data_IF_333216755903
#
_entry.id   IF_333216755903
#
_cell.length_a   1.000
_cell.length_b   1.000
_cell.length_c   1.000
_cell.angle_alpha   90.00
_cell.angle_beta   90.00
_cell.angle_gamma   90.00
#
_symmetry.space_group_name_H-M   'P 1'
#
loop_
_entity.id
_entity.type
_entity.pdbx_description
1 polymer ?
#
# COMPACT_ATOMS: atom_id res chain seq x y z
N UNK A 1 34.53 -34.67 33.64
CA UNK A 1 35.19 -33.46 34.23
C UNK A 1 36.22 -32.93 33.02
N UNK A 2 35.84 -31.52 33.01
CA UNK A 2 36.49 -30.26 32.41
C UNK A 2 35.18 -28.89 32.28
N UNK A 3 35.49 -28.06 33.24
CA UNK A 3 34.73 -27.03 33.24
C UNK A 3 35.28 -26.40 31.73
N UNK A 4 34.46 -25.05 31.46
CA UNK A 4 35.19 -23.52 31.41
C UNK A 4 33.49 -23.34 30.65
N UNK A 5 33.23 -22.35 30.95
CA UNK A 5 32.56 -20.95 30.65
C UNK A 5 33.77 -20.41 30.00
N UNK A 6 33.36 -19.75 29.02
CA UNK A 6 33.40 -18.28 28.35
C UNK A 6 32.52 -17.30 27.75
N UNK A 7 31.33 -16.51 28.28
CA UNK A 7 30.74 -15.72 27.61
C UNK A 7 31.35 -14.30 27.14
N UNK A 8 31.72 -14.09 25.99
CA UNK A 8 32.20 -12.82 25.27
C UNK A 8 31.38 -12.28 24.33
N UNK A 9 30.37 -11.09 25.56
CA UNK A 9 30.04 -10.09 24.77
C UNK A 9 29.53 -9.41 23.48
N UNK A 10 28.33 -8.72 23.51
CA UNK A 10 27.88 -8.19 22.62
C UNK A 10 28.08 -7.06 22.45
N UNK A 11 29.01 -6.66 21.25
CA UNK A 11 29.30 -5.31 21.56
C UNK A 11 28.08 -4.33 20.43
N UNK A 12 27.30 -3.52 20.81
CA UNK A 12 26.21 -2.54 20.66
C UNK A 12 27.82 -1.43 20.33
N UNK A 13 27.20 -1.54 18.67
CA UNK A 13 28.43 -0.07 18.25
C UNK A 13 26.97 0.77 18.02
N UNK A 14 26.65 1.82 19.16
CA UNK A 14 25.86 3.17 18.31
C UNK A 14 26.19 4.00 17.57
N UNK A 15 25.86 4.39 16.12
CA UNK A 15 25.77 4.95 15.36
C UNK A 15 25.30 6.55 15.44
N UNK A 16 26.25 7.46 15.71
CA UNK A 16 25.65 8.85 16.31
C UNK A 16 24.72 9.19 14.78
N UNK A 17 23.44 9.67 15.75
CA UNK A 17 22.50 10.18 15.12
C UNK A 17 23.32 11.86 14.85
N UNK A 18 23.60 12.18 14.07
CA UNK A 18 23.97 13.31 13.38
C UNK A 18 22.44 14.50 12.92
N UNK A 19 21.83 14.67 13.70
CA UNK A 19 20.61 15.50 13.26
C UNK A 19 21.29 17.05 12.94
N UNK A 20 21.22 17.57 11.78
CA UNK A 20 21.75 18.54 10.92
C UNK A 20 20.63 19.08 10.64
N UNK A 21 20.31 20.69 11.95
CA UNK A 21 19.24 21.09 12.06
C UNK A 21 19.30 22.18 11.30
N UNK A 22 18.75 21.91 9.75
CA UNK A 22 18.68 23.72 8.48
C UNK A 22 17.34 23.98 9.59
N UNK A 23 17.75 25.44 9.89
CA UNK A 23 17.14 26.43 10.15
C UNK A 23 17.17 27.51 8.97
N UNK A 24 16.09 26.86 7.98
CA UNK A 24 15.14 27.53 6.88
C UNK A 24 14.94 29.07 7.45
N UNK A 25 15.31 30.64 6.84
CA UNK A 25 14.83 31.56 7.53
C UNK A 25 13.77 32.10 6.93
N UNK A 26 12.36 32.08 7.36
CA UNK A 26 11.17 32.91 6.95
C UNK A 26 11.52 34.10 6.43
N UNK A 27 11.85 34.54 5.00
CA UNK A 27 11.74 35.86 4.56
C UNK A 27 10.34 36.12 3.71
N UNK A 28 9.66 36.98 4.71
CA UNK A 28 8.87 37.62 4.40
C UNK A 28 9.09 38.90 3.51
N UNK A 29 8.28 38.82 2.24
CA UNK A 29 8.43 40.21 1.50
C UNK A 29 6.63 39.59 0.74
N UNK A 30 5.83 41.05 1.72
CA UNK A 30 4.61 41.46 1.20
C UNK A 30 5.02 42.67 0.31
N UNK A 31 4.77 42.86 -0.58
CA UNK A 31 4.13 44.05 -1.19
C UNK A 31 3.35 43.68 -2.79
N UNK A 32 2.27 44.32 -2.41
CA UNK A 32 1.52 44.67 -3.74
C UNK A 32 1.59 46.14 -3.93
N UNK A 33 1.60 46.51 -5.05
CA UNK A 33 0.29 46.96 -5.74
C UNK A 33 0.03 46.85 -7.48
N UNK A 34 -1.04 47.04 -7.88
CA UNK A 34 -2.10 47.23 -8.85
C UNK A 34 -1.53 47.99 -10.11
N UNK A 35 -1.59 46.79 -11.00
CA UNK A 35 -2.00 47.50 -12.41
C UNK A 35 -3.29 46.56 -13.17
N UNK A 36 -3.74 47.55 -13.79
CA UNK A 36 -4.93 47.35 -14.69
C UNK A 36 -5.06 46.22 -15.93
N UNK A 37 -5.77 45.27 -16.58
CA UNK A 37 -6.16 44.93 -17.58
C UNK A 37 -5.41 44.61 -18.57
N UNK A 38 -5.44 43.17 -18.86
CA UNK A 38 -5.83 42.38 -20.04
C UNK A 38 -6.55 41.19 -19.97
N UNK A 39 -7.69 41.40 -20.28
CA UNK A 39 -8.40 40.10 -20.30
C UNK A 39 -8.10 39.49 -21.54
N UNK A 40 -6.41 38.58 -21.54
CA UNK A 40 -6.58 37.56 -21.91
C UNK A 40 -7.16 36.17 -20.97
N UNK A 41 -8.00 35.55 -22.32
CA UNK A 41 -9.11 34.39 -21.28
C UNK A 41 -7.68 33.31 -21.30
N UNK A 42 -7.29 33.39 -20.10
CA UNK A 42 -6.68 32.20 -19.22
C UNK A 42 -8.06 31.34 -18.64
N UNK A 43 -7.87 30.38 -19.03
CA UNK A 43 -9.50 29.50 -18.21
C UNK A 43 -9.15 29.14 -16.92
N UNK A 44 -9.74 30.16 -15.85
CA UNK A 44 -9.15 29.72 -14.63
C UNK A 44 -10.01 27.64 -14.51
N UNK A 45 -9.08 27.27 -14.97
CA UNK A 45 -9.43 25.39 -14.29
C UNK A 45 -8.93 25.44 -13.24
N UNK A 46 -10.36 25.60 -12.63
CA UNK A 46 -10.36 24.96 -10.93
C UNK A 46 -9.51 24.23 -11.09
N UNK A 47 -8.85 23.69 -9.90
CA UNK A 47 -7.31 23.35 -9.81
C UNK A 47 -7.86 22.21 -9.11
N UNK A 48 -9.84 21.97 -8.19
CA UNK A 48 -10.08 20.99 -7.67
C UNK A 48 -10.79 20.14 -8.73
N UNK A 49 -11.21 21.00 -10.04
CA UNK A 49 -11.99 19.56 -10.89
C UNK A 49 -10.84 19.22 -11.65
N UNK A 50 -9.76 19.60 -11.95
CA UNK A 50 -8.57 18.64 -12.51
C UNK A 50 -8.03 18.02 -11.65
N UNK A 51 -8.18 18.37 -10.34
CA UNK A 51 -7.39 16.83 -8.98
C UNK A 51 -8.34 15.84 -9.31
N UNK A 52 -9.40 16.08 -9.23
CA UNK A 52 -10.36 15.09 -9.10
C UNK A 52 -10.79 14.19 -10.41
N UNK A 53 -10.55 14.58 -11.82
CA UNK A 53 -10.48 14.08 -12.77
C UNK A 53 -9.32 12.93 -13.40
N UNK A 54 -8.26 13.45 -12.36
CA UNK A 54 -6.99 12.90 -12.25
C UNK A 54 -7.22 11.82 -11.36
N UNK A 55 -7.74 11.77 -10.31
CA UNK A 55 -8.13 10.82 -9.25
C UNK A 55 -9.16 9.70 -9.89
N UNK A 56 -10.12 10.28 -10.42
CA UNK A 56 -11.15 9.01 -10.51
C UNK A 56 -10.89 8.53 -12.54
N UNK A 57 -9.59 8.88 -12.89
CA UNK A 57 -8.88 8.45 -14.16
C UNK A 57 -7.60 7.35 -12.97
N UNK A 58 -7.29 7.42 -11.89
CA UNK A 58 -6.27 6.48 -11.67
C UNK A 58 -7.21 5.44 -10.65
N UNK A 59 -8.82 5.84 -10.27
CA UNK A 59 -9.45 4.78 -10.00
C UNK A 59 -10.10 3.80 -10.70
N UNK A 60 -10.15 4.55 -12.04
CA UNK A 60 -10.80 3.93 -12.94
C UNK A 60 -9.42 2.56 -13.88
N UNK A 61 -8.10 3.26 -13.73
CA UNK A 61 -6.61 2.26 -13.61
C UNK A 61 -6.85 0.98 -12.82
N UNK A 62 -6.91 1.70 -11.41
CA UNK A 62 -7.25 0.60 -10.33
C UNK A 62 -7.95 -0.38 -10.39
N UNK A 63 -9.30 -0.02 -11.00
CA UNK A 63 -10.14 -0.97 -10.92
C UNK A 63 -9.97 -2.25 -12.06
N UNK A 64 -9.68 -1.46 -13.34
CA UNK A 64 -9.34 -2.47 -14.55
C UNK A 64 -8.11 -3.49 -14.16
N UNK A 65 -6.96 -2.91 -13.26
CA UNK A 65 -5.84 -4.03 -13.18
C UNK A 65 -6.39 -5.07 -12.42
N UNK A 66 -7.48 -4.55 -11.12
CA UNK A 66 -7.93 -5.73 -10.38
C UNK A 66 -9.29 -6.71 -11.34
N UNK A 67 -9.20 -6.65 -12.71
CA UNK A 67 -9.86 -7.05 -13.72
C UNK A 67 -9.47 -8.29 -14.24
N UNK A 68 -7.97 -8.24 -13.91
CA UNK A 68 -7.23 -9.40 -14.47
C UNK A 68 -7.51 -10.75 -14.05
N UNK A 69 -7.33 -11.71 -14.77
CA UNK A 69 -8.26 -12.75 -14.77
C UNK A 69 -6.83 -13.64 -13.39
N UNK A 70 -6.09 -13.26 -13.01
CA UNK A 70 -5.32 -14.12 -11.65
C UNK A 70 -6.04 -13.14 -10.46
N UNK A 71 -6.91 -12.76 -10.25
CA UNK A 71 -7.39 -11.73 -9.03
C UNK A 71 -9.30 -11.83 -9.35
N UNK A 72 -8.78 -12.18 -8.15
CA UNK A 72 -10.66 -12.62 -7.71
C UNK A 72 -11.48 -11.92 -6.49
N UNK A 73 -12.24 -10.99 -6.81
CA UNK A 73 -12.49 -10.21 -5.96
C UNK A 73 -13.54 -11.66 -4.91
N UNK A 74 -13.31 -11.21 -3.29
CA UNK A 74 -13.95 -11.72 -2.48
C UNK A 74 -14.60 -10.36 -1.38
N UNK A 75 -15.57 -11.19 -0.54
CA UNK A 75 -15.80 -10.56 0.61
C UNK A 75 -15.51 -10.88 1.91
N UNK A 76 -15.84 -10.15 3.03
CA UNK A 76 -15.23 -10.49 4.45
C UNK A 76 -15.38 -12.16 4.67
N UNK A 77 -16.62 -12.44 4.40
CA UNK A 77 -17.45 -13.26 5.14
C UNK A 77 -16.28 -14.88 3.82
N UNK A 78 -16.35 -14.79 2.59
CA UNK A 78 -15.41 -15.74 1.84
C UNK A 78 -13.89 -15.37 2.47
N UNK A 79 -13.49 -14.69 2.69
CA UNK A 79 -12.10 -14.54 3.31
C UNK A 79 -11.47 -15.47 4.61
N UNK A 80 -13.00 -15.40 5.50
CA UNK A 80 -12.86 -15.78 6.98
C UNK A 80 -13.06 -17.58 6.81
N UNK A 81 -13.65 -18.03 5.90
CA UNK A 81 -14.16 -19.24 4.91
C UNK A 81 -12.61 -19.74 4.71
N UNK A 82 -11.31 -19.28 4.60
CA UNK A 82 -10.53 -19.22 3.93
C UNK A 82 -9.98 -20.68 5.03
N UNK A 83 -9.88 -22.03 5.20
CA UNK A 83 -9.79 -22.80 6.09
C UNK A 83 -8.61 -23.81 5.55
N UNK A 84 -7.86 -23.74 4.48
CA UNK A 84 -6.75 -24.60 3.61
C UNK A 84 -5.55 -23.14 3.76
N UNK A 85 -4.09 -23.46 3.78
CA UNK A 85 -3.28 -23.02 3.83
C UNK A 85 -3.44 -22.30 2.19
N UNK A 86 -2.92 -21.10 2.30
CA UNK A 86 -2.74 -20.58 0.49
C UNK A 86 -1.39 -21.17 0.45
N UNK A 87 -1.58 -21.58 -0.95
CA UNK A 87 -1.02 -22.28 -1.83
C UNK A 87 0.57 -21.07 -2.11
N UNK A 88 1.40 -21.72 -2.52
CA UNK A 88 2.41 -20.69 -3.26
C UNK A 88 2.16 -19.51 -3.87
N UNK A 89 1.74 -19.74 -5.22
CA UNK A 89 0.87 -18.94 -5.87
C UNK A 89 -0.10 -18.43 -5.23
N UNK A 90 -0.96 -18.36 -4.21
CA UNK A 90 -1.72 -17.73 -3.55
C UNK A 90 -1.63 -16.61 -2.39
N UNK A 91 -2.38 -15.14 -2.71
CA UNK A 91 -2.06 -14.20 -2.23
C UNK A 91 -3.42 -13.48 -1.68
N UNK A 92 -3.59 -12.97 -0.50
CA UNK A 92 -5.00 -12.05 0.05
C UNK A 92 -4.81 -10.50 -0.02
N UNK A 93 -5.16 -9.83 -0.80
CA UNK A 93 -4.91 -8.37 -0.98
C UNK A 93 -6.04 -7.93 -0.25
N UNK A 94 -5.60 -6.77 0.30
CA UNK A 94 -6.70 -5.78 1.14
C UNK A 94 -6.10 -3.96 0.33
N UNK A 95 -6.93 -3.76 -0.17
CA UNK A 95 -6.93 -2.60 -0.84
C UNK A 95 -8.15 -1.65 -0.51
N UNK A 96 -8.40 -0.68 -1.93
CA UNK A 96 -9.42 0.15 -1.43
C UNK A 96 -9.09 1.23 -3.06
N UNK A 97 -9.83 1.58 -3.60
CA UNK A 97 -9.43 2.63 -4.67
C UNK A 97 -9.66 4.05 -3.91
N UNK A 98 -10.27 4.24 -2.69
CA UNK A 98 -9.95 5.31 -2.53
C UNK A 98 -8.90 6.04 -1.54
N UNK A 99 -7.62 4.86 -1.45
CA UNK A 99 -6.19 4.86 -0.80
C UNK A 99 -5.50 5.16 -2.13
N UNK A 100 -4.58 6.03 -2.43
CA UNK A 100 -3.72 6.73 -3.46
C UNK A 100 -2.35 5.47 -3.07
N UNK A 101 -2.27 5.04 -2.10
CA UNK A 101 -1.17 4.09 -2.14
C UNK A 101 -1.62 2.55 -2.63
N UNK A 102 -2.75 2.50 -2.47
CA UNK A 102 -3.22 1.49 -2.90
C UNK A 102 -3.11 1.05 -4.49
N UNK A 103 -4.06 2.34 -4.68
CA UNK A 103 -3.75 2.49 -6.42
C UNK A 103 -2.41 3.04 -7.13
N UNK A 104 -2.17 3.60 -6.48
CA UNK A 104 -0.11 3.27 -7.10
C UNK A 104 0.11 1.94 -6.93
N UNK A 105 0.36 1.19 -6.12
CA UNK A 105 1.09 -0.10 -6.35
C UNK A 105 0.60 -0.82 -7.01
N UNK A 106 -1.00 -1.16 -7.34
CA UNK A 106 -1.58 -1.62 -8.01
C UNK A 106 -1.44 -1.44 -9.88
N UNK A 107 -1.14 -0.31 -9.99
CA UNK A 107 -1.26 0.48 -11.56
C UNK A 107 0.43 0.22 -11.67
N UNK A 108 1.22 0.78 -11.01
CA UNK A 108 2.73 -0.13 -11.45
C UNK A 108 3.15 -1.11 -11.69
N UNK A 109 2.09 -2.30 -10.60
CA UNK A 109 2.73 -3.34 -11.03
C UNK A 109 1.73 -4.34 -11.86
N UNK A 110 0.42 -3.50 -12.83
CA UNK A 110 -0.68 -4.04 -13.73
C UNK A 110 -0.01 -5.14 -14.48
N UNK A 111 0.91 -5.09 -15.08
CA UNK A 111 1.57 -5.93 -15.90
C UNK A 111 2.02 -6.87 -15.74
N UNK A 112 2.48 -7.17 -14.39
CA UNK A 112 3.41 -8.38 -13.58
C UNK A 112 2.28 -8.98 -13.40
N UNK A 113 1.03 -8.45 -12.33
CA UNK A 113 0.12 -8.80 -11.99
C UNK A 113 -0.92 -9.99 -12.83
N UNK A 114 -0.80 -9.25 -14.26
CA UNK A 114 -1.43 -10.03 -15.03
C UNK A 114 -0.46 -11.00 -15.79
N UNK A 115 0.27 -11.18 -15.49
CA UNK A 115 1.27 -12.09 -16.42
C UNK A 115 1.65 -12.96 -15.29
N UNK A 116 1.60 -12.88 -14.20
CA UNK A 116 2.05 -14.18 -12.83
C UNK A 116 1.30 -14.90 -12.86
N UNK A 117 1.92 -15.93 -12.49
CA UNK A 117 0.70 -17.06 -11.45
C UNK A 117 0.27 -17.07 -10.54
N UNK A 118 0.64 -15.89 -9.81
CA UNK A 118 0.57 -15.75 -8.23
C UNK A 118 -1.43 -15.65 -8.54
N UNK A 119 -1.93 -16.05 -7.98
CA UNK A 119 -3.51 -15.76 -7.87
C UNK A 119 -3.59 -14.80 -6.90
N UNK A 120 -4.86 -13.69 -6.81
CA UNK A 120 -4.68 -12.61 -5.74
C UNK A 120 -6.18 -12.67 -5.19
N UNK A 121 -6.34 -13.19 -4.45
CA UNK A 121 -8.28 -12.78 -3.97
C UNK A 121 -8.31 -11.51 -3.19
N UNK A 122 -8.84 -10.66 -3.43
CA UNK A 122 -8.94 -9.60 -3.71
C UNK A 122 -10.06 -8.59 -2.60
N UNK A 123 -10.03 -8.17 -1.27
CA UNK A 123 -10.93 -7.63 -0.41
C UNK A 123 -11.03 -6.30 -0.15
N UNK A 124 -11.99 -5.37 -0.83
CA UNK A 124 -12.05 -4.00 -0.82
C UNK A 124 -12.74 -3.58 0.21
N UNK A 125 -12.15 -3.20 0.90
CA UNK A 125 -11.81 -2.55 2.08
C UNK A 125 -13.13 -1.20 2.14
N UNK A 126 -13.48 -0.54 1.03
CA UNK A 126 -14.37 0.79 1.13
C UNK A 126 -15.57 -0.01 1.45
N UNK A 127 -16.01 -1.52 1.47
CA UNK A 127 -17.12 -1.99 1.56
C UNK A 127 -17.56 -2.27 2.95
N UNK A 128 -16.50 -2.52 3.45
CA UNK A 128 -16.48 -2.63 5.15
C UNK A 128 -16.47 -2.26 5.87
N UNK A 129 -17.55 -2.87 6.85
CA UNK A 129 -18.52 -1.86 8.30
C UNK A 129 -17.11 -1.82 8.74
N UNK A 130 -17.52 -0.46 10.09
CA UNK A 130 -16.53 -0.03 11.26
C UNK A 130 -15.42 -1.19 12.11
N UNK A 131 -17.00 -2.07 12.41
CA UNK A 131 -16.93 -3.48 13.05
C UNK A 131 -15.74 -4.76 12.37
N UNK A 132 -16.17 -4.49 10.59
CA UNK A 132 -15.27 -5.75 10.19
C UNK A 132 -13.93 -5.31 9.90
N UNK A 133 -13.20 -3.86 10.12
CA UNK A 133 -12.38 -3.09 9.71
C UNK A 133 -11.75 -3.25 11.32
N UNK A 134 -11.74 -3.28 12.35
CA UNK A 134 -11.44 -3.42 13.69
C UNK A 134 -11.00 -5.04 13.81
N UNK A 135 -12.04 -6.24 13.20
CA UNK A 135 -11.47 -7.24 13.20
C UNK A 135 -10.77 -7.88 12.27
N UNK A 136 -9.85 -7.08 11.09
CA UNK A 136 -9.16 -7.01 10.23
C UNK A 136 -7.91 -6.85 11.06
N UNK A 137 -7.80 -6.61 12.12
CA UNK A 137 -6.85 -5.77 13.14
C UNK A 137 -6.00 -7.57 13.71
N UNK A 138 -7.10 -8.12 13.86
CA UNK A 138 -6.80 -10.00 14.58
C UNK A 138 -6.27 -10.68 13.81
N UNK A 139 -6.07 -10.38 12.25
CA UNK A 139 -5.34 -10.95 11.00
C UNK A 139 -4.35 -10.00 10.64
N UNK A 140 -3.78 -9.39 11.51
CA UNK A 140 -2.60 -8.34 11.21
C UNK A 140 -3.15 -7.69 10.07
N UNK A 141 -3.95 -7.20 9.58
CA UNK A 141 -4.47 -6.66 8.93
C UNK A 141 -4.68 -4.42 9.52
N UNK A 142 -3.86 -4.13 9.29
CA UNK A 142 -3.55 -3.07 10.78
C UNK A 142 -4.19 -1.42 9.39
N UNK A 143 -3.52 -1.41 8.59
CA UNK A 143 -3.46 -0.60 7.17
C UNK A 143 -3.44 -1.00 5.71
N UNK A 144 -3.92 -0.67 4.67
CA UNK A 144 -3.84 -1.02 2.85
C UNK A 144 -3.12 -0.06 2.53
N UNK A 145 -1.99 -0.53 1.30
CA UNK A 145 -2.46 -1.57 0.89
C UNK A 145 -1.75 -2.47 1.94
N UNK A 146 -2.38 -4.02 2.00
CA UNK A 146 -1.46 -5.34 3.13
C UNK A 146 -1.78 -6.39 1.85
N UNK A 147 -0.91 -7.34 1.97
CA UNK A 147 -1.07 -8.73 1.40
C UNK A 147 -0.63 -9.50 2.85
N UNK A 148 -1.71 -10.83 2.62
CA UNK A 148 -1.46 -11.88 3.75
C UNK A 148 -1.54 -13.44 3.37
N UNK A 149 -0.71 -13.80 4.10
CA UNK A 149 -0.71 -15.42 3.45
C UNK A 149 -1.44 -16.05 4.43
N UNK A 150 -2.15 -17.48 4.00
CA UNK A 150 -2.34 -18.52 5.49
C UNK A 150 -1.25 -19.53 5.31
N UNK A 151 -0.47 -19.98 6.08
CA UNK A 151 0.70 -20.71 6.25
C UNK A 151 0.33 -22.32 6.82
N UNK A 152 1.11 -22.96 6.30
CA UNK A 152 0.74 -24.48 6.59
C UNK A 152 0.08 -24.95 8.35
N UNK A 153 0.45 -23.64 9.27
CA UNK A 153 -0.56 -23.94 10.65
C UNK A 153 -1.61 -23.03 10.51
N UNK A 154 -2.35 -22.51 9.55
CA UNK A 154 -3.38 -22.39 9.48
C UNK A 154 -3.60 -20.37 10.11
N UNK A 155 -2.13 -20.10 10.26
CA UNK A 155 -1.94 -18.54 10.64
C UNK A 155 -1.85 -17.62 9.46
N UNK A 156 -2.42 -16.38 9.61
CA UNK A 156 -2.49 -15.39 8.73
C UNK A 156 -1.18 -14.79 8.91
N UNK A 157 -0.19 -14.98 7.99
CA UNK A 157 1.09 -14.01 7.84
C UNK A 157 0.76 -13.06 6.73
N UNK A 158 1.56 -11.70 7.23
CA UNK A 158 1.81 -10.70 7.03
C UNK A 158 2.92 -10.72 5.54
N UNK A 159 2.57 -10.72 4.69
CA UNK A 159 3.67 -10.53 3.56
C UNK A 159 4.05 -8.86 2.94
N UNK A 160 5.36 -8.56 2.91
CA UNK A 160 5.83 -7.64 2.92
C UNK A 160 5.40 -7.16 1.71
N UNK A 161 5.77 -5.98 0.80
CA UNK A 161 5.26 -5.20 -0.32
C UNK A 161 6.42 -5.98 -1.32
N UNK A 162 7.86 -5.62 -0.61
CA UNK A 162 9.29 -6.01 -1.87
C UNK A 162 9.16 -7.59 -1.57
N UNK A 163 8.53 -8.36 -1.17
CA UNK A 163 7.90 -10.15 -1.00
C UNK A 163 7.37 -9.91 -2.47
N UNK A 164 5.85 -9.12 -2.13
CA UNK A 164 4.76 -9.47 -2.99
C UNK A 164 5.59 -9.00 -4.61
N UNK A 165 6.01 -7.73 -4.69
CA UNK A 165 6.64 -7.76 -5.65
C UNK A 165 7.45 -8.16 -6.62
N UNK A 166 8.21 -8.84 -5.73
CA UNK A 166 9.52 -10.11 -5.97
C UNK A 166 8.62 -11.21 -6.54
N UNK A 167 7.14 -11.85 -5.94
CA UNK A 167 6.32 -12.83 -6.63
C UNK A 167 6.11 -12.41 -7.87
N UNK A 168 5.47 -11.22 -7.72
CA UNK A 168 4.90 -11.29 -8.77
C UNK A 168 5.83 -10.92 -10.72
N UNK A 169 6.92 -10.57 -10.31
CA UNK A 169 7.98 -10.55 -11.00
C UNK A 169 8.56 -11.37 -11.58
N UNK A 170 8.42 -12.54 -10.86
CA UNK A 170 9.13 -14.02 -10.77
C UNK A 170 10.92 -13.37 -10.62
N UNK A 171 10.84 -12.86 -9.47
CA UNK A 171 12.42 -12.57 -9.12
C UNK A 171 13.08 -13.56 -7.85
#
# INVERSE_FOLDING_TARGET
MDQSNHSVKQMTTYKHFLILLFLIPILSACNSPSDNGTKSSSETLNSSNFEQVIIDKEIGLYEKALESDNVEKIDLVKFKDITEPTQNDELIYFGRSTCIYCRKLIIENEEAIRKSPIKIFYVDTDLLTSEDKKELADFQVTEVPSFIEVNENLEYVKVDLEEFERRIHNE
#
